data_IF_179443883487
#
_entry.id   IF_179443883487
#
_cell.length_a   1.000
_cell.length_b   1.000
_cell.length_c   1.000
_cell.angle_alpha   90.00
_cell.angle_beta   90.00
_cell.angle_gamma   90.00
#
_symmetry.space_group_name_H-M   'P 1'
#
loop_
_entity.id
_entity.type
_entity.pdbx_description
1 polymer ?
#
# COMPACT_ATOMS: atom_id res chain seq x y z
N UNK A 1 -20.99 -0.44 33.75
CA UNK A 1 -21.08 -0.92 32.69
C UNK A 1 -20.04 -0.39 31.87
N UNK A 2 -18.79 -1.10 31.47
CA UNK A 2 -17.60 -0.81 30.45
C UNK A 2 -17.99 -1.07 28.83
N UNK A 3 -19.19 -0.30 27.95
CA UNK A 3 -19.28 -1.24 26.75
C UNK A 3 -18.10 -1.62 25.73
N UNK A 4 -17.83 -3.13 25.90
CA UNK A 4 -16.85 -3.59 24.67
C UNK A 4 -17.47 -3.29 23.76
N UNK A 5 -16.92 -1.97 23.11
CA UNK A 5 -17.33 -2.04 21.82
C UNK A 5 -16.87 -3.00 20.89
N UNK A 6 -17.56 -4.20 19.77
CA UNK A 6 -16.70 -5.49 19.08
C UNK A 6 -16.82 -4.17 17.65
N UNK A 7 -15.69 -3.53 16.89
CA UNK A 7 -15.84 -3.30 15.66
C UNK A 7 -14.59 -3.19 14.98
N UNK A 8 -13.35 -4.07 14.86
CA UNK A 8 -12.72 -3.93 13.47
C UNK A 8 -13.42 -4.11 12.30
N UNK A 9 -13.78 -3.31 12.30
CA UNK A 9 -14.08 -3.00 10.52
C UNK A 9 -13.46 -2.37 10.01
N UNK A 10 -12.57 -3.61 9.40
CA UNK A 10 -11.16 -3.27 8.08
C UNK A 10 -11.50 -1.51 7.51
N UNK A 11 -10.72 -0.76 8.16
CA UNK A 11 -11.55 0.67 7.25
C UNK A 11 -10.81 0.98 5.98
N UNK A 12 -11.70 1.01 4.61
CA UNK A 12 -11.07 0.82 3.55
C UNK A 12 -11.61 2.56 3.34
N UNK A 13 -10.25 2.54 2.25
CA UNK A 13 -10.16 4.05 1.57
C UNK A 13 -10.68 3.92 -0.30
N UNK A 14 -11.04 4.83 -0.67
CA UNK A 14 -10.88 5.17 -1.91
C UNK A 14 -9.87 5.36 -2.43
N UNK A 15 -9.25 4.64 -3.59
CA UNK A 15 -7.82 4.69 -4.32
C UNK A 15 -7.39 5.49 -5.57
N UNK A 16 -6.61 5.98 -5.52
CA UNK A 16 -6.24 6.44 -7.05
C UNK A 16 -6.10 5.65 -8.26
N UNK A 17 -5.96 5.55 -9.55
CA UNK A 17 -6.59 5.08 -10.22
C UNK A 17 -5.29 4.06 -10.46
N UNK A 18 -4.29 5.08 -10.93
CA UNK A 18 -2.63 4.28 -10.47
C UNK A 18 -2.92 3.30 -9.86
N UNK A 19 -2.78 3.38 -8.87
CA UNK A 19 -3.16 2.07 -7.61
C UNK A 19 -4.18 1.02 -7.83
N UNK A 20 -5.30 1.82 -8.43
CA UNK A 20 -6.36 0.62 -8.57
C UNK A 20 -5.98 -0.37 -10.10
N UNK A 21 -5.10 0.35 -11.06
CA UNK A 21 -4.81 -0.54 -12.30
C UNK A 21 -3.44 -1.41 -12.10
N UNK A 22 -2.69 -0.81 -10.91
CA UNK A 22 -1.55 -1.93 -10.29
C UNK A 22 -1.98 -3.19 -9.21
N UNK A 23 -3.25 -2.85 -8.72
CA UNK A 23 -3.93 -3.87 -7.98
C UNK A 23 -4.75 -5.08 -8.50
N UNK A 24 -5.36 -4.85 -9.57
CA UNK A 24 -5.89 -5.03 -10.85
C UNK A 24 -7.23 -5.41 -10.32
N UNK A 25 -7.81 -4.90 -8.84
CA UNK A 25 -9.11 -4.84 -8.25
C UNK A 25 -10.28 -4.53 -8.97
N UNK A 26 -11.52 -5.01 -8.69
CA UNK A 26 -12.71 -4.84 -9.31
C UNK A 26 -13.60 -3.21 -9.04
N UNK A 27 -12.77 -3.11 -7.46
CA UNK A 27 -13.60 -2.15 -6.77
C UNK A 27 -12.42 -1.12 -6.36
N UNK A 28 -12.67 0.35 -6.88
CA UNK A 28 -11.71 1.24 -6.51
C UNK A 28 -11.30 1.30 -4.67
N UNK A 29 -11.44 0.78 -4.15
CA UNK A 29 -11.38 0.48 -2.69
C UNK A 29 -10.58 -0.44 -2.12
N UNK A 30 -9.91 -0.44 -1.02
CA UNK A 30 -9.05 -1.11 -0.44
C UNK A 30 -9.00 -0.85 1.25
N UNK A 31 -8.47 -1.59 2.17
CA UNK A 31 -7.84 -1.69 2.98
C UNK A 31 -6.60 -1.60 3.29
N UNK A 32 -6.04 -0.83 4.40
CA UNK A 32 -4.56 -0.52 4.33
C UNK A 32 -3.60 -1.71 4.30
N UNK A 33 -4.16 -2.96 5.21
CA UNK A 33 -3.28 -4.33 5.28
C UNK A 33 -3.32 -4.68 3.81
N UNK A 34 -4.55 -4.79 2.97
CA UNK A 34 -4.83 -5.41 1.70
C UNK A 34 -3.65 -4.60 0.60
N UNK A 35 -3.58 -3.64 1.20
CA UNK A 35 -2.58 -2.56 -0.12
C UNK A 35 -0.89 -3.05 0.55
N UNK A 36 -0.90 -3.04 1.64
CA UNK A 36 0.80 -4.18 2.23
C UNK A 36 0.79 -5.37 1.81
N UNK A 37 -0.48 -5.85 1.77
CA UNK A 37 -0.37 -7.39 1.02
C UNK A 37 0.39 -7.18 0.00
N UNK A 38 -0.53 -6.83 -0.92
CA UNK A 38 -0.12 -6.81 -2.71
C UNK A 38 0.88 -6.15 -2.70
N UNK A 39 1.75 -5.13 -2.35
CA UNK A 39 2.91 -4.64 -2.68
C UNK A 39 4.07 -5.83 -1.93
N UNK A 40 4.15 -6.65 -0.68
CA UNK A 40 4.60 -7.61 -0.22
C UNK A 40 4.99 -8.54 -1.23
N UNK A 41 3.47 -9.28 -2.25
CA UNK A 41 3.36 -10.02 -2.42
C UNK A 41 3.76 -9.91 -4.37
N UNK A 42 3.88 -8.23 -4.47
CA UNK A 42 4.70 -8.06 -5.86
C UNK A 42 6.07 -8.32 -5.61
N UNK A 43 6.25 -7.59 -4.93
CA UNK A 43 7.99 -7.51 -4.26
C UNK A 43 8.58 -8.56 -3.55
N UNK A 44 8.01 -9.74 -3.60
CA UNK A 44 8.24 -11.13 -3.41
C UNK A 44 8.58 -11.77 -5.13
N UNK A 45 7.50 -11.95 -5.74
CA UNK A 45 7.04 -12.20 -7.07
C UNK A 45 8.46 -12.13 -7.85
N UNK A 46 8.51 -10.69 -8.12
CA UNK A 46 9.69 -9.69 -8.70
C UNK A 46 11.16 -9.87 -7.70
N UNK A 47 11.16 -10.43 -6.67
CA UNK A 47 12.16 -10.41 -6.05
C UNK A 47 13.44 -9.12 -6.06
N UNK A 48 11.97 -8.40 -4.99
CA UNK A 48 12.91 -7.27 -4.96
C UNK A 48 12.71 -6.26 -3.52
N UNK A 49 13.03 -7.88 -2.46
CA UNK A 49 13.10 -7.83 -1.18
C UNK A 49 14.45 -7.55 -0.39
N UNK A 50 14.98 -7.23 0.04
CA UNK A 50 16.47 -6.82 0.15
C UNK A 50 16.72 -8.07 0.90
N UNK A 51 17.94 -9.28 0.63
CA UNK A 51 18.18 -10.56 0.89
C UNK A 51 18.17 -10.17 2.82
N UNK A 52 18.87 -9.21 3.30
CA UNK A 52 19.11 -9.09 4.23
C UNK A 52 18.46 -8.86 4.95
N UNK A 53 17.51 -7.40 4.89
CA UNK A 53 16.76 -6.97 5.60
C UNK A 53 15.22 -6.61 4.71
N UNK A 54 14.28 -7.93 4.86
CA UNK A 54 13.36 -7.99 4.28
C UNK A 54 11.90 -7.31 4.26
N UNK A 55 12.09 -5.99 5.35
CA UNK A 55 11.24 -4.93 5.45
C UNK A 55 11.73 -3.93 4.48
N UNK A 56 12.78 -3.82 3.72
CA UNK A 56 13.22 -3.14 2.52
C UNK A 56 12.70 -3.71 1.67
N UNK A 57 12.21 -2.82 0.34
CA UNK A 57 11.87 -3.15 -0.72
C UNK A 57 13.00 -1.91 -1.58
N UNK A 58 13.31 -2.75 -2.59
CA UNK A 58 14.38 -2.10 -3.47
C UNK A 58 13.54 -2.17 -4.88
N UNK A 59 13.09 -0.56 -5.24
CA UNK A 59 11.56 -0.51 -6.31
C UNK A 59 12.45 -0.90 -7.80
N UNK A 60 11.69 -1.33 -8.18
CA UNK A 60 11.53 -1.39 -9.67
C UNK A 60 11.30 -0.38 -10.66
N UNK A 61 10.94 -0.20 -11.74
CA UNK A 61 10.70 0.89 -12.53
C UNK A 61 8.94 0.90 -12.05
N UNK A 62 8.65 0.00 -11.91
CA UNK A 62 6.92 -0.07 -11.83
C UNK A 62 6.24 0.49 -10.05
N UNK A 63 6.87 -0.03 -9.29
CA UNK A 63 6.58 0.49 -8.15
C UNK A 63 7.59 1.95 -8.01
N UNK A 64 8.68 2.58 -8.23
CA UNK A 64 9.13 3.59 -8.86
C UNK A 64 8.36 4.55 -8.95
N UNK A 65 7.54 4.05 -10.41
CA UNK A 65 6.00 4.85 -10.86
C UNK A 65 4.79 5.29 -10.24
N UNK A 66 4.85 4.15 -9.19
CA UNK A 66 3.42 4.04 -8.54
C UNK A 66 3.77 5.20 -7.25
N UNK A 67 4.81 5.00 -6.76
CA UNK A 67 5.57 5.80 -5.53
C UNK A 67 5.70 7.18 -6.10
N UNK A 68 5.89 7.42 -7.20
CA UNK A 68 6.65 8.84 -7.96
C UNK A 68 8.13 9.02 -7.02
N UNK A 69 8.65 8.16 -6.86
CA UNK A 69 9.70 7.74 -5.69
C UNK A 69 11.32 8.13 -7.26
N UNK A 70 12.22 7.90 -6.97
CA UNK A 70 13.31 8.22 -7.77
C UNK A 70 14.49 6.80 -7.64
N UNK A 71 15.27 5.96 -8.63
CA UNK A 71 16.04 4.93 -9.13
C UNK A 71 16.65 4.90 -7.56
N UNK A 72 17.17 5.60 -6.43
CA UNK A 72 18.45 5.34 -5.66
C UNK A 72 17.41 5.21 -4.61
N UNK A 73 15.90 5.61 -4.28
CA UNK A 73 15.35 5.60 -3.09
C UNK A 73 14.96 4.07 -2.85
N UNK A 74 15.27 3.66 -1.52
CA UNK A 74 14.42 2.17 -1.18
C UNK A 74 13.12 2.83 -0.22
N UNK A 75 11.95 1.22 -0.43
CA UNK A 75 10.70 1.55 0.16
C UNK A 75 10.57 0.79 1.94
N UNK A 76 10.59 1.37 2.79
CA UNK A 76 10.47 0.54 3.94
C UNK A 76 9.29 0.62 4.64
N UNK A 77 8.81 -0.87 4.20
CA UNK A 77 7.64 -0.99 5.05
C UNK A 77 7.41 -0.66 6.61
N UNK A 78 8.15 -0.28 6.94
CA UNK A 78 7.96 0.68 8.77
C UNK A 78 7.38 1.34 8.59
N UNK A 79 7.60 2.14 7.72
CA UNK A 79 7.08 3.74 6.87
C UNK A 79 5.68 3.64 6.20
N UNK A 80 5.51 1.81 5.42
CA UNK A 80 4.29 1.88 4.79
C UNK A 80 3.32 3.11 4.60
N UNK A 81 3.00 3.88 5.66
CA UNK A 81 2.01 4.79 5.86
C UNK A 81 2.16 6.14 4.66
N UNK A 82 3.48 5.95 4.78
CA UNK A 82 3.96 7.73 3.87
C UNK A 82 3.83 7.06 2.31
N UNK A 83 4.05 5.99 1.77
CA UNK A 83 3.67 5.50 0.43
C UNK A 83 1.95 5.41 0.02
N UNK A 84 1.14 4.83 1.27
CA UNK A 84 -0.34 4.58 1.26
C UNK A 84 -1.14 5.83 1.45
N UNK A 85 -0.97 7.38 2.29
CA UNK A 85 -1.45 7.88 2.07
C UNK A 85 -1.80 8.71 0.72
N UNK A 86 -0.88 8.81 0.01
CA UNK A 86 -1.23 9.52 -1.10
C UNK A 86 -1.74 9.29 -1.80
N UNK A 87 -1.90 7.91 -2.38
CA UNK A 87 -3.06 7.36 -3.13
C UNK A 87 -4.56 6.94 -2.34
N UNK A 88 -5.04 7.84 -1.19
CA UNK A 88 -6.40 7.94 -0.47
C UNK A 88 -6.51 8.76 -1.59
N UNK A 89 -7.53 9.11 -1.89
CA UNK A 89 -8.68 10.08 -2.38
C UNK A 89 -9.53 9.93 -1.50
N UNK A 90 -9.39 11.46 -0.46
CA UNK A 90 -10.24 12.06 0.61
C UNK A 90 -11.65 11.60 -0.14
N UNK A 91 -11.99 11.02 1.16
CA UNK A 91 -13.99 10.80 0.99
C UNK A 91 -14.23 12.01 1.05
N UNK A 92 -14.89 12.47 0.01
CA UNK A 92 -15.66 14.00 -0.02
C UNK A 92 -16.71 13.41 0.51
N UNK A 93 -17.20 13.52 2.01
CA UNK A 93 -18.09 14.22 2.74
C UNK A 93 -18.17 15.28 2.59
N UNK A 94 -19.65 15.19 0.98
CA UNK A 94 -20.23 15.95 1.29
C UNK A 94 -21.66 15.36 2.20
#
# INVERSE_FOLDING_TARGET
MRQIIPSSKMETYYISNNLHEFIGTTNKTISKMDFLKAIIDYAKYHKLQHLIHTHIIIPDKTLQKLFNIQHYQIIDLSKFSLYFTPHICSTSSR
#
